data_IF_083010090541
#
_entry.id   IF_083010090541
#
_cell.length_a   1.000
_cell.length_b   1.000
_cell.length_c   1.000
_cell.angle_alpha   90.00
_cell.angle_beta   90.00
_cell.angle_gamma   90.00
#
_symmetry.space_group_name_H-M   'P 1'
#
loop_
_entity.id
_entity.type
_entity.pdbx_description
1 polymer ?
#
# COMPACT_ATOMS: atom_id res chain seq x y z
N UNK A 1 -47.57 -22.45 1.92
CA UNK A 1 -46.01 -22.41 2.41
C UNK A 1 -45.34 -22.94 1.19
N UNK A 2 -44.73 -22.04 0.18
CA UNK A 2 -43.97 -22.91 -0.56
C UNK A 2 -42.53 -23.16 -0.05
N UNK A 3 -42.25 -24.63 -0.58
CA UNK A 3 -41.31 -25.30 -0.08
C UNK A 3 -39.80 -25.24 -0.94
N UNK A 4 -38.48 -24.82 -0.34
CA UNK A 4 -37.22 -25.42 -0.96
C UNK A 4 -37.40 -26.37 -2.05
N UNK A 5 -36.83 -26.50 -3.31
CA UNK A 5 -36.70 -27.44 -4.39
C UNK A 5 -35.89 -27.56 -4.55
N UNK A 6 -35.92 -28.47 -5.26
CA UNK A 6 -34.30 -28.68 -6.44
C UNK A 6 -33.68 -27.63 -7.19
N UNK A 7 -35.14 -27.32 -7.77
CA UNK A 7 -34.59 -26.49 -8.72
C UNK A 7 -34.61 -25.14 -8.66
N UNK A 8 -35.13 -24.33 -7.17
CA UNK A 8 -34.70 -23.38 -6.95
C UNK A 8 -33.11 -23.66 -6.14
N UNK A 9 -32.99 -24.58 -5.93
CA UNK A 9 -31.46 -24.80 -5.21
C UNK A 9 -30.37 -24.89 -6.58
N UNK A 10 -30.79 -25.63 -7.66
CA UNK A 10 -29.95 -25.18 -8.96
C UNK A 10 -30.33 -24.34 -10.05
N UNK A 11 -31.48 -23.74 -9.79
CA UNK A 11 -31.35 -22.20 -9.98
C UNK A 11 -30.23 -20.74 -8.90
N UNK A 12 -30.22 -21.47 -7.82
CA UNK A 12 -29.53 -20.49 -7.09
C UNK A 12 -28.03 -20.69 -7.08
N UNK A 13 -27.75 -22.02 -7.40
CA UNK A 13 -26.18 -22.30 -7.75
C UNK A 13 -25.55 -21.72 -9.08
N UNK A 14 -26.90 -21.46 -9.96
CA UNK A 14 -26.35 -21.22 -11.35
C UNK A 14 -26.22 -19.84 -11.24
N UNK A 15 -27.37 -19.04 -10.46
CA UNK A 15 -27.01 -18.01 -10.76
C UNK A 15 -26.04 -17.06 -9.82
N UNK A 16 -25.83 -17.85 -8.91
CA UNK A 16 -24.61 -17.09 -7.76
C UNK A 16 -23.31 -17.69 -8.69
N UNK A 17 -22.81 -18.31 -9.32
CA UNK A 17 -21.86 -18.78 -10.20
C UNK A 17 -21.47 -17.96 -11.35
N UNK A 18 -22.43 -17.68 -11.66
CA UNK A 18 -22.79 -16.66 -12.91
C UNK A 18 -22.83 -15.26 -12.74
N UNK A 19 -22.87 -14.74 -11.50
CA UNK A 19 -22.68 -13.79 -10.77
C UNK A 19 -21.43 -13.52 -10.31
N UNK A 20 -20.61 -14.69 -9.34
CA UNK A 20 -19.60 -14.34 -9.43
C UNK A 20 -18.18 -14.14 -10.91
N UNK A 21 -18.90 -15.10 -11.61
CA UNK A 21 -18.16 -15.20 -13.19
C UNK A 21 -17.99 -13.66 -13.87
N UNK A 22 -19.09 -12.86 -14.05
CA UNK A 22 -19.38 -11.68 -14.22
C UNK A 22 -18.64 -10.50 -13.47
N UNK A 23 -18.59 -11.10 -12.22
CA UNK A 23 -17.64 -9.71 -11.56
C UNK A 23 -16.07 -10.59 -11.82
N UNK A 24 -15.82 -11.34 -11.58
CA UNK A 24 -14.26 -11.49 -11.81
C UNK A 24 -13.68 -11.02 -13.18
N UNK A 25 -14.95 -11.59 -14.26
CA UNK A 25 -14.16 -10.59 -15.79
C UNK A 25 -14.14 -9.25 -15.81
N UNK A 26 -15.14 -8.54 -14.97
CA UNK A 26 -15.08 -7.25 -14.84
C UNK A 26 -13.87 -6.77 -13.92
N UNK A 27 -13.77 -7.32 -12.55
CA UNK A 27 -12.44 -6.86 -11.61
C UNK A 27 -11.36 -7.67 -11.51
N UNK A 28 -11.93 -8.77 -12.80
CA UNK A 28 -10.05 -9.46 -12.75
C UNK A 28 -9.11 -8.41 -13.51
N UNK A 29 -9.21 -7.70 -14.67
CA UNK A 29 -8.09 -6.95 -15.12
C UNK A 29 -7.80 -5.82 -14.04
N UNK A 30 -9.06 -5.41 -13.03
CA UNK A 30 -8.58 -4.29 -11.89
C UNK A 30 -8.02 -4.98 -11.05
N UNK A 31 -8.03 -6.03 -10.71
CA UNK A 31 -7.23 -7.10 -9.67
C UNK A 31 -5.87 -7.27 -10.19
N UNK A 32 -5.88 -7.75 -11.91
CA UNK A 32 -3.70 -8.18 -12.49
C UNK A 32 -3.80 -7.18 -12.75
N UNK A 33 -4.38 -5.71 -12.96
CA UNK A 33 -3.39 -4.35 -12.53
C UNK A 33 -2.70 -4.08 -11.28
N UNK A 34 -4.27 -4.23 -10.32
CA UNK A 34 -3.39 -3.97 -8.83
C UNK A 34 -2.32 -4.82 -8.19
N UNK A 35 -2.61 -6.18 -8.42
CA UNK A 35 -1.25 -7.36 -8.58
C UNK A 35 -0.42 -7.31 -9.07
N UNK A 36 -0.22 -6.80 -10.52
CA UNK A 36 0.86 -6.49 -11.57
C UNK A 36 1.58 -5.19 -11.23
N UNK A 37 1.12 -4.57 -10.49
CA UNK A 37 1.72 -3.86 -9.92
C UNK A 37 2.12 -3.76 -8.83
N UNK A 38 1.84 -4.36 -7.63
CA UNK A 38 2.67 -5.11 -6.58
C UNK A 38 3.68 -6.12 -7.27
N UNK A 39 3.69 -6.79 -7.76
CA UNK A 39 4.52 -7.99 -8.56
C UNK A 39 5.63 -6.94 -9.11
N UNK A 40 5.60 -5.66 -9.67
CA UNK A 40 6.54 -4.95 -10.51
C UNK A 40 7.24 -4.55 -8.73
N UNK A 41 6.44 -3.89 -7.77
CA UNK A 41 6.85 -3.58 -6.43
C UNK A 41 7.81 -4.63 -5.96
N UNK A 42 7.16 -5.84 -5.83
CA UNK A 42 8.15 -6.59 -4.58
C UNK A 42 9.39 -7.60 -5.77
N UNK A 43 9.37 -7.99 -7.51
CA UNK A 43 10.60 -8.47 -8.01
C UNK A 43 11.95 -8.36 -7.86
N UNK A 44 12.38 -6.96 -7.40
CA UNK A 44 13.65 -6.66 -7.12
C UNK A 44 14.23 -5.55 -6.07
N UNK A 45 13.36 -5.87 -5.11
CA UNK A 45 14.15 -4.55 -4.07
C UNK A 45 14.30 -5.57 -2.60
N UNK A 46 15.14 -5.49 -2.01
CA UNK A 46 15.17 -5.89 -0.23
C UNK A 46 14.20 -5.22 0.48
N UNK A 47 13.72 -5.29 1.70
CA UNK A 47 12.63 -4.62 2.09
C UNK A 47 12.09 -3.69 1.98
N UNK A 48 11.10 -3.52 1.42
CA UNK A 48 10.02 -2.33 0.79
C UNK A 48 10.48 -1.31 1.86
N UNK A 49 11.21 0.05 1.09
CA UNK A 49 11.87 0.80 1.41
C UNK A 49 10.86 1.74 1.99
N UNK A 50 10.22 1.87 3.12
CA UNK A 50 9.81 2.65 4.19
C UNK A 50 9.48 4.25 3.60
N UNK A 51 10.46 4.89 2.86
CA UNK A 51 10.78 6.21 2.35
C UNK A 51 9.55 6.10 1.22
N UNK A 52 9.74 5.03 0.72
CA UNK A 52 8.53 4.69 -0.54
C UNK A 52 7.44 5.66 -0.39
N UNK A 53 6.44 4.59 0.65
CA UNK A 53 5.33 4.95 1.10
C UNK A 53 4.59 6.50 1.98
N UNK A 54 5.64 7.81 1.99
CA UNK A 54 5.54 8.54 2.20
C UNK A 54 5.40 9.32 0.66
N UNK A 55 4.84 11.01 1.17
CA UNK A 55 4.68 12.15 -0.26
C UNK A 55 6.32 12.15 -0.34
N UNK A 56 6.02 13.01 -1.45
CA UNK A 56 7.08 13.50 -1.51
C UNK A 56 8.01 14.57 -0.32
N UNK A 57 6.63 15.32 -0.06
CA UNK A 57 7.21 16.14 0.88
C UNK A 57 5.70 15.49 2.28
N UNK A 58 6.68 15.16 3.68
CA UNK A 58 5.59 14.78 4.72
C UNK A 58 6.67 15.16 6.19
N UNK A 59 5.45 15.52 6.86
CA UNK A 59 5.99 15.56 8.58
C UNK A 59 5.77 14.43 9.19
N UNK A 60 6.76 14.95 10.19
CA UNK A 60 6.87 13.39 11.59
C UNK A 60 6.30 12.76 11.52
N UNK A 61 4.90 12.85 11.77
CA UNK A 61 3.69 12.44 11.95
C UNK A 61 3.14 11.23 10.94
N UNK A 62 3.30 11.65 9.70
CA UNK A 62 2.84 10.71 8.83
C UNK A 62 4.09 9.41 9.04
N UNK A 63 5.35 9.64 9.14
CA UNK A 63 6.33 8.49 9.42
C UNK A 63 6.21 8.07 10.41
N UNK A 64 5.03 8.52 11.53
CA UNK A 64 4.87 7.46 12.87
C UNK A 64 3.53 6.54 12.54
N UNK A 65 3.08 7.38 11.68
CA UNK A 65 1.62 6.77 11.22
C UNK A 65 2.45 5.68 10.30
N UNK A 66 2.80 5.18 9.63
CA UNK A 66 3.26 4.26 8.52
C UNK A 66 4.16 3.55 9.31
N UNK A 67 4.98 4.06 10.78
CA UNK A 67 5.77 3.05 11.31
C UNK A 67 5.21 2.08 11.91
N UNK A 68 3.37 2.43 12.21
CA UNK A 68 2.53 1.47 12.93
C UNK A 68 1.74 1.03 12.23
N UNK A 69 1.25 1.43 11.35
CA UNK A 69 0.67 0.46 10.01
C UNK A 69 1.63 -0.98 9.50
N UNK A 70 3.26 -0.74 9.60
CA UNK A 70 4.28 -1.82 9.54
C UNK A 70 4.22 -2.18 10.34
N UNK A 71 3.82 -2.45 11.76
CA UNK A 71 4.19 -2.90 13.47
C UNK A 71 5.52 -2.88 13.85
N UNK A 72 6.16 -1.44 13.66
CA UNK A 72 6.80 -1.53 14.26
C UNK A 72 6.48 -0.28 15.60
N UNK A 73 7.66 0.61 16.50
CA UNK A 73 7.36 1.28 17.18
C UNK A 73 6.98 2.46 16.63
N UNK A 74 6.10 3.05 17.52
CA UNK A 74 5.62 4.33 16.66
C UNK A 74 6.09 5.68 17.66
N UNK A 75 6.99 5.60 18.23
CA UNK A 75 7.29 6.12 18.91
C UNK A 75 8.32 7.56 18.11
N UNK A 76 8.27 8.88 18.95
CA UNK A 76 8.68 10.27 18.08
C UNK A 76 10.63 9.71 18.16
N UNK A 77 11.07 9.21 19.23
CA UNK A 77 12.24 8.92 19.22
C UNK A 77 13.00 7.70 18.32
N UNK A 78 12.36 7.11 17.97
CA UNK A 78 12.25 5.53 17.25
C UNK A 78 12.32 6.06 15.24
N UNK A 79 11.17 7.64 15.12
CA UNK A 79 11.09 7.85 14.02
C UNK A 79 12.23 9.03 13.58
N UNK A 80 12.58 9.96 14.22
CA UNK A 80 13.77 10.75 14.75
C UNK A 80 15.15 9.65 14.32
N UNK A 81 15.37 8.78 14.74
CA UNK A 81 16.29 8.07 14.83
C UNK A 81 16.40 7.51 13.01
N UNK A 82 14.91 7.08 12.62
CA UNK A 82 14.66 6.47 11.20
C UNK A 82 15.04 8.03 10.03
N UNK A 83 14.68 9.26 10.58
CA UNK A 83 14.85 10.58 9.83
C UNK A 83 16.37 10.63 9.76
N UNK A 84 16.99 10.51 11.28
CA UNK A 84 18.24 10.87 10.68
C UNK A 84 19.28 9.89 10.04
N UNK A 85 18.55 8.94 9.55
CA UNK A 85 19.57 7.50 8.82
C UNK A 85 19.00 7.82 7.67
N UNK A 86 18.19 8.47 7.46
CA UNK A 86 17.97 9.12 5.55
C UNK A 86 18.32 10.50 5.46
N UNK A 87 18.72 11.03 6.42
CA UNK A 87 19.45 12.44 6.33
C UNK A 87 20.76 11.84 5.39
N UNK A 88 21.46 11.24 6.44
CA UNK A 88 22.98 10.81 6.78
C UNK A 88 23.21 10.15 5.18
N UNK A 89 22.31 9.43 4.57
CA UNK A 89 22.48 8.68 3.22
C UNK A 89 21.74 9.42 1.95
N UNK A 90 21.60 11.10 2.58
CA UNK A 90 21.03 11.78 1.58
C UNK A 90 19.74 11.83 0.67
N UNK A 91 18.78 11.06 1.22
CA UNK A 91 17.74 10.80 0.62
C UNK A 91 16.70 11.61 1.09
N UNK A 92 16.41 12.71 2.38
CA UNK A 92 15.77 13.20 2.41
C UNK A 92 16.48 14.81 3.20
N UNK A 93 15.82 15.52 2.87
CA UNK A 93 16.40 17.37 3.42
C UNK A 93 14.97 17.95 4.80
N UNK A 94 15.56 18.69 5.18
CA UNK A 94 14.59 19.42 6.05
C UNK A 94 14.08 20.87 5.44
N UNK A 95 13.10 21.11 5.53
CA UNK A 95 12.90 22.23 5.09
C UNK A 95 12.57 23.64 6.14
N UNK A 96 13.68 24.45 6.60
CA UNK A 96 13.63 25.28 7.61
C UNK A 96 12.21 26.03 8.22
N UNK A 97 11.18 25.52 7.20
CA UNK A 97 10.04 27.04 7.26
C UNK A 97 9.07 26.67 8.94
N UNK A 98 9.23 25.26 8.33
CA UNK A 98 7.16 24.21 8.63
C UNK A 98 7.46 22.99 9.30
N UNK A 99 9.16 22.27 9.69
CA UNK A 99 9.30 21.18 9.66
C UNK A 99 8.89 19.92 8.85
N UNK A 100 8.52 20.63 7.25
CA UNK A 100 8.52 20.03 6.08
C UNK A 100 9.67 19.10 6.24
N UNK A 101 9.52 17.55 5.67
CA UNK A 101 10.20 17.09 5.39
C UNK A 101 10.38 16.71 4.32
N UNK A 102 11.20 16.65 2.98
CA UNK A 102 11.33 16.31 1.53
C UNK A 102 12.39 15.60 1.03
N UNK A 103 11.80 14.88 -0.42
CA UNK A 103 12.82 13.50 -0.39
C UNK A 103 13.53 14.36 -1.14
N UNK A 104 14.82 13.59 -1.57
CA UNK A 104 15.85 14.29 -2.41
C UNK A 104 15.52 13.53 -3.58
N UNK A 105 15.13 14.08 -4.72
CA UNK A 105 15.00 13.21 -5.68
C UNK A 105 17.09 13.28 -7.01
N UNK A 106 16.42 11.58 -6.62
CA UNK A 106 18.05 11.06 -7.13
C UNK A 106 17.94 11.56 -8.54
N UNK A 107 19.13 12.14 -8.79
CA UNK A 107 19.40 12.52 -10.34
C UNK A 107 20.27 11.08 -10.21
N UNK A 108 19.20 10.61 -11.57
CA UNK A 108 19.96 9.24 -12.45
C UNK A 108 21.17 9.90 -13.08
N UNK A 109 22.43 9.64 -13.02
CA UNK A 109 23.45 10.14 -13.73
C UNK A 109 23.58 8.93 -14.95
#
# INVERSE_FOLDING_TARGET
>A
DETWTDEIQQYVEWSLRYDLWVKMRIFGPMLDEAFGDEEKATNKRGPMNMLMMLKSEFRIEDLILIRKRLGKSGDLQSAKAQLNTWRTRNLIDYDDTEGLIKKVKQKNS
#
